data_IF_561093533988
#
_entry.id   IF_561093533988
#
_cell.length_a   1.000
_cell.length_b   1.000
_cell.length_c   1.000
_cell.angle_alpha   90.00
_cell.angle_beta   90.00
_cell.angle_gamma   90.00
#
_symmetry.space_group_name_H-M   'P 1'
#
loop_
_entity.id
_entity.type
_entity.pdbx_description
1 polymer ?
#
# COMPACT_ATOMS: atom_id res chain seq x y z
N UNK A 1 -14.88 -10.17 14.37
CA UNK A 1 -13.47 -10.64 15.23
C UNK A 1 -12.42 -10.78 15.27
N UNK A 2 -11.66 -10.68 16.36
CA UNK A 2 -10.17 -10.95 16.30
C UNK A 2 -9.42 -11.45 15.41
N UNK A 3 -8.06 -11.21 14.65
CA UNK A 3 -7.51 -11.77 13.68
C UNK A 3 -5.90 -11.62 14.03
N UNK A 4 -5.46 -12.83 13.72
CA UNK A 4 -3.74 -13.09 14.11
C UNK A 4 -3.21 -12.99 12.57
N UNK A 5 -2.04 -11.99 12.41
CA UNK A 5 -1.24 -12.11 11.33
C UNK A 5 0.05 -12.01 11.82
N UNK A 6 0.82 -12.14 10.28
CA UNK A 6 2.23 -12.66 10.70
C UNK A 6 2.80 -11.15 10.42
N UNK A 7 4.13 -10.95 11.32
CA UNK A 7 4.71 -9.99 10.97
C UNK A 7 5.07 -8.89 9.77
N UNK A 8 5.15 -7.84 9.32
CA UNK A 8 5.18 -6.94 8.41
C UNK A 8 5.19 -7.76 6.51
N UNK A 9 3.53 -8.00 7.50
CA UNK A 9 2.59 -8.11 6.46
C UNK A 9 1.70 -7.36 5.79
N UNK A 10 1.04 -7.15 4.87
CA UNK A 10 0.04 -6.11 4.46
C UNK A 10 -1.39 -6.76 4.72
N UNK A 11 -2.31 -6.09 5.16
CA UNK A 11 -3.92 -6.39 5.45
C UNK A 11 -5.29 -5.88 5.33
N UNK A 12 -5.93 -6.58 5.06
CA UNK A 12 -7.33 -5.63 5.03
C UNK A 12 -8.38 -5.71 6.13
N UNK A 13 -8.97 -4.83 6.46
CA UNK A 13 -10.15 -4.74 7.45
C UNK A 13 -11.54 -4.58 6.05
N UNK A 14 -12.31 -5.82 6.39
CA UNK A 14 -13.73 -5.75 5.28
C UNK A 14 -14.64 -5.06 6.42
N UNK A 15 -15.36 -4.25 6.67
CA UNK A 15 -16.95 -3.88 7.55
C UNK A 15 -17.93 -5.09 6.98
N UNK A 16 -17.96 -5.65 5.78
CA UNK A 16 -18.96 -6.90 5.61
C UNK A 16 -19.91 -6.32 4.97
N UNK A 17 -21.15 -6.67 4.73
CA UNK A 17 -21.77 -6.28 4.05
C UNK A 17 -23.24 -5.65 5.15
N UNK A 18 -23.81 -4.22 5.14
CA UNK A 18 -24.43 -3.41 5.88
C UNK A 18 -25.32 -3.07 5.16
N UNK A 19 -26.29 -3.61 5.63
CA UNK A 19 -28.22 -3.19 5.19
C UNK A 19 -28.87 -1.75 5.27
N UNK A 20 -28.77 -0.65 4.35
CA UNK A 20 -29.55 0.40 5.23
C UNK A 20 -30.34 0.62 3.63
N UNK A 21 -31.03 1.68 3.83
CA UNK A 21 -31.63 2.39 2.68
C UNK A 21 -31.33 3.48 2.01
N UNK A 22 -30.31 4.02 2.89
CA UNK A 22 -29.59 5.31 2.72
C UNK A 22 -28.09 4.33 2.01
N UNK A 23 -27.37 5.44 1.53
CA UNK A 23 -26.38 5.77 1.44
C UNK A 23 -24.95 5.51 2.20
N UNK A 24 -24.17 4.39 2.47
CA UNK A 24 -23.52 4.28 3.58
C UNK A 24 -21.88 5.06 3.38
N UNK A 25 -21.18 5.44 4.60
CA UNK A 25 -20.01 5.98 4.18
C UNK A 25 -19.44 5.02 5.21
N UNK A 26 -18.51 4.59 5.21
CA UNK A 26 -17.30 4.21 5.92
C UNK A 26 -15.94 4.33 6.72
N UNK A 27 -15.34 4.03 7.78
CA UNK A 27 -13.96 4.86 8.15
C UNK A 27 -13.41 4.00 9.21
N UNK A 28 -12.51 3.30 8.92
CA UNK A 28 -11.55 2.70 9.91
C UNK A 28 -10.46 2.97 10.31
N UNK A 29 -10.33 3.46 11.32
CA UNK A 29 -9.50 3.90 12.77
C UNK A 29 -8.66 2.68 13.85
N UNK A 30 -7.29 3.31 13.61
CA UNK A 30 -6.61 2.67 14.74
C UNK A 30 -6.57 3.53 15.84
N UNK A 31 -6.99 2.79 17.04
CA UNK A 31 -7.64 3.40 18.33
C UNK A 31 -6.08 3.33 19.50
N UNK A 32 -4.75 2.67 19.39
CA UNK A 32 -3.61 2.67 19.75
C UNK A 32 -3.12 3.85 20.35
N UNK A 33 -2.98 4.22 21.62
CA UNK A 33 -2.88 5.85 21.96
C UNK A 33 -1.02 5.15 22.28
N UNK A 34 -0.48 4.96 22.64
CA UNK A 34 0.58 4.07 22.59
C UNK A 34 2.07 5.54 22.80
N UNK A 35 3.12 5.10 22.98
CA UNK A 35 4.19 6.42 23.05
C UNK A 35 3.98 7.51 21.70
N UNK A 36 4.35 8.54 21.82
CA UNK A 36 4.19 9.92 21.20
C UNK A 36 5.13 9.53 20.18
N UNK A 37 5.44 10.09 19.06
CA UNK A 37 6.25 9.77 18.02
C UNK A 37 6.88 10.78 17.86
N UNK A 38 8.11 11.38 17.88
CA UNK A 38 8.57 12.35 17.17
C UNK A 38 8.97 12.76 15.69
N UNK A 39 9.40 13.81 15.29
CA UNK A 39 9.49 13.98 13.81
C UNK A 39 10.66 13.01 13.30
N UNK A 40 11.78 12.45 14.02
CA UNK A 40 13.00 11.92 13.82
C UNK A 40 12.52 10.39 13.32
N UNK A 41 11.48 9.92 14.71
CA UNK A 41 10.86 8.57 14.82
C UNK A 41 9.20 8.41 13.46
N UNK A 42 9.29 9.27 12.99
CA UNK A 42 7.74 9.37 12.05
C UNK A 42 8.44 7.76 11.29
N UNK A 43 7.34 6.37 10.77
CA UNK A 43 7.77 5.66 10.16
C UNK A 43 8.26 4.49 10.90
N UNK A 44 8.61 4.57 12.21
CA UNK A 44 8.76 3.55 12.96
C UNK A 44 8.12 3.04 13.67
N UNK A 45 7.78 1.58 13.95
CA UNK A 45 7.25 0.75 15.14
C UNK A 45 8.11 0.78 16.02
N UNK A 46 7.78 1.50 17.04
CA UNK A 46 8.21 1.33 18.70
C UNK A 46 7.58 0.47 19.51
N UNK A 47 6.54 -0.28 19.13
CA UNK A 47 5.84 -1.82 19.64
C UNK A 47 4.46 -0.86 20.15
N UNK A 48 4.46 0.25 20.83
CA UNK A 48 2.94 0.45 21.14
C UNK A 48 2.55 1.83 20.34
N UNK A 49 3.33 2.82 19.48
CA UNK A 49 2.50 3.44 18.89
C UNK A 49 1.67 3.58 18.06
N UNK A 50 0.35 4.61 17.44
CA UNK A 50 0.26 3.77 16.09
C UNK A 50 0.77 4.39 15.25
N UNK A 51 0.48 3.36 13.85
CA UNK A 51 1.27 3.01 12.75
C UNK A 51 0.08 3.66 11.26
N UNK A 52 -0.80 3.96 11.88
CA UNK A 52 -2.25 3.95 10.94
C UNK A 52 -2.77 5.29 10.72
N UNK A 53 -2.73 6.36 10.10
CA UNK A 53 -3.33 7.46 9.88
C UNK A 53 -4.76 7.24 9.65
N UNK A 54 -5.75 8.03 9.80
CA UNK A 54 -7.10 7.92 9.86
C UNK A 54 -7.15 8.70 8.23
N UNK A 55 -8.29 8.10 7.39
CA UNK A 55 -8.46 8.69 6.73
C UNK A 55 -10.48 9.07 6.26
N UNK A 56 -10.11 10.12 5.47
CA UNK A 56 -11.79 10.52 5.50
C UNK A 56 -12.79 9.16 4.94
N UNK A 57 -13.94 9.26 5.57
CA UNK A 57 -15.05 8.04 5.29
C UNK A 57 -15.39 7.88 3.74
N UNK A 58 -15.66 7.05 2.96
CA UNK A 58 -15.75 6.51 1.76
C UNK A 58 -16.90 5.46 1.88
N UNK A 59 -17.56 5.32 0.53
CA UNK A 59 -18.29 4.38 0.47
C UNK A 59 -17.90 2.73 0.05
N UNK A 60 -16.48 2.94 0.23
CA UNK A 60 -15.72 1.36 0.05
C UNK A 60 -15.53 0.78 1.88
N UNK A 61 -16.37 -0.27 2.02
CA UNK A 61 -16.39 -0.96 3.22
C UNK A 61 -14.89 -1.37 3.65
N UNK A 62 -13.96 -1.44 2.48
CA UNK A 62 -12.70 -2.37 2.70
C UNK A 62 -11.76 -1.41 2.71
N UNK A 63 -10.73 -1.17 3.62
CA UNK A 63 -9.51 -0.71 4.07
C UNK A 63 -8.74 -1.61 3.96
N UNK A 64 -7.38 -1.78 3.13
CA UNK A 64 -6.18 -1.89 3.44
C UNK A 64 -5.32 -1.12 4.15
N UNK A 65 -4.15 -1.78 4.57
CA UNK A 65 -3.46 -1.33 5.95
C UNK A 65 -1.95 -1.99 5.46
N UNK A 66 -0.87 -1.19 4.67
CA UNK A 66 -0.94 0.13 4.64
C UNK A 66 -2.11 0.54 3.21
N UNK A 67 -2.43 1.76 3.38
CA UNK A 67 -3.64 1.98 2.02
C UNK A 67 -2.74 1.30 0.43
N UNK A 68 -3.51 1.16 -0.19
CA UNK A 68 -3.19 0.34 -1.75
C UNK A 68 -2.26 1.31 -2.41
N UNK A 69 -2.40 2.35 -1.97
CA UNK A 69 -1.93 3.52 -3.53
C UNK A 69 -0.06 3.30 -2.33
N UNK A 70 -0.06 2.99 -1.52
CA UNK A 70 1.15 3.04 -0.70
C UNK A 70 2.31 1.87 -1.23
N UNK A 71 1.01 0.86 -0.58
CA UNK A 71 1.82 -0.14 -0.94
C UNK A 71 2.55 -0.68 -2.75
N UNK A 72 1.55 0.19 -3.65
CA UNK A 72 2.10 -0.14 -5.03
C UNK A 72 2.55 0.53 -5.82
N UNK A 73 2.51 1.87 -4.88
CA UNK A 73 3.21 3.43 -5.99
C UNK A 73 4.63 3.16 -4.78
N UNK A 74 5.29 2.28 -4.40
CA UNK A 74 5.99 2.14 -3.25
C UNK A 74 6.79 3.60 -2.81
N UNK A 75 5.61 4.68 -2.67
CA UNK A 75 6.15 5.86 -1.73
C UNK A 75 6.39 5.49 -0.28
N UNK A 76 6.87 5.32 0.28
CA UNK A 76 7.15 5.49 1.55
C UNK A 76 5.85 6.43 2.46
N UNK A 77 4.97 6.38 3.42
CA UNK A 77 3.87 6.51 4.25
C UNK A 77 4.69 6.59 5.66
N UNK A 78 5.31 7.46 6.22
CA UNK A 78 5.77 7.56 7.89
C UNK A 78 4.37 7.68 8.42
N UNK A 79 3.20 7.77 7.85
CA UNK A 79 1.83 7.55 8.56
C UNK A 79 1.02 6.19 8.18
N UNK A 80 1.82 5.10 7.36
CA UNK A 80 1.06 3.91 7.28
C UNK A 80 1.79 2.81 7.58
N UNK A 81 2.73 2.44 8.34
CA UNK A 81 3.87 1.45 8.86
C UNK A 81 3.17 0.08 8.55
N UNK A 82 3.69 -0.69 8.48
CA UNK A 82 3.70 -2.42 8.61
C UNK A 82 4.19 -2.31 10.25
N UNK A 83 3.39 -3.45 11.13
CA UNK A 83 4.09 -3.45 12.61
C UNK A 83 5.41 -4.75 12.12
N UNK A 84 6.79 -4.03 12.97
CA UNK A 84 7.52 -4.92 13.14
C UNK A 84 7.93 -5.23 14.20
N UNK A 85 7.34 -5.64 15.20
CA UNK A 85 6.92 -6.15 16.63
C UNK A 85 5.58 -6.64 16.87
N UNK A 86 6.07 -7.58 17.61
CA UNK A 86 4.73 -8.59 18.36
C UNK A 86 3.66 -7.21 18.93
N UNK A 87 2.75 -7.23 18.68
CA UNK A 87 1.67 -6.37 19.26
C UNK A 87 0.06 -6.54 18.87
N UNK A 88 -0.41 -5.72 19.60
CA UNK A 88 -1.71 -5.71 19.44
C UNK A 88 -2.49 -3.95 18.32
N UNK A 89 -2.81 -4.42 18.05
CA UNK A 89 -3.57 -3.15 16.80
C UNK A 89 -4.52 -3.20 17.10
N UNK A 90 -5.43 -1.89 18.04
CA UNK A 90 -6.81 -1.77 17.90
C UNK A 90 -7.23 -1.37 16.83
N UNK A 91 -8.43 -1.39 16.19
CA UNK A 91 -9.35 -0.61 15.57
C UNK A 91 -10.66 -0.38 15.34
N UNK A 92 -11.37 0.61 15.49
CA UNK A 92 -12.71 1.03 15.41
C UNK A 92 -12.77 1.17 13.94
N UNK A 93 -13.94 0.47 13.53
CA UNK A 93 -14.91 0.31 12.42
C UNK A 93 -15.86 1.34 12.15
N UNK A 94 -16.24 2.48 11.87
CA UNK A 94 -17.62 3.30 11.62
C UNK A 94 -18.17 2.84 10.69
N UNK A 95 -19.08 2.81 10.54
CA UNK A 95 -20.60 3.20 9.26
C UNK A 95 -21.45 4.40 9.69
N UNK A 96 -21.77 5.16 8.82
CA UNK A 96 -22.82 6.09 9.08
C UNK A 96 -23.62 6.06 7.65
N UNK A 97 -24.63 6.67 7.88
CA UNK A 97 -25.79 6.46 7.08
C UNK A 97 -26.09 8.03 6.29
N UNK A 98 -25.73 8.82 6.45
CA UNK A 98 -25.73 10.20 6.49
C UNK A 98 -26.20 11.14 6.59
N UNK A 99 -27.42 10.67 7.09
CA UNK A 99 -29.36 11.09 7.96
C UNK A 99 -28.80 10.69 9.66
N UNK A 100 -28.06 10.92 10.31
CA UNK A 100 -27.78 10.99 11.23
C UNK A 100 -27.24 9.29 12.29
N UNK A 101 -27.88 8.27 11.32
CA UNK A 101 -27.67 6.91 11.90
C UNK A 101 -26.20 6.65 11.72
N UNK A 102 -25.73 6.15 12.98
CA UNK A 102 -24.11 5.56 13.13
C UNK A 102 -24.17 4.20 13.94
N UNK A 103 -23.39 3.03 13.06
CA UNK A 103 -23.22 2.35 14.13
C UNK A 103 -21.10 1.93 14.13
N UNK A 104 -20.77 1.44 15.25
CA UNK A 104 -19.44 0.85 15.39
C UNK A 104 -18.87 -0.98 15.60
N UNK A 105 -18.03 -0.96 15.43
CA UNK A 105 -17.68 -2.20 15.89
C UNK A 105 -16.06 -2.45 16.21
N UNK A 106 -15.55 -2.71 17.32
CA UNK A 106 -14.10 -2.85 17.24
C UNK A 106 -13.44 -4.06 17.06
N UNK A 107 -12.30 -4.40 16.30
CA UNK A 107 -11.32 -5.79 16.06
C UNK A 107 -9.97 -5.23 16.70
N UNK A 108 -9.50 -6.68 17.18
CA UNK A 108 -7.90 -6.41 17.66
C UNK A 108 -7.19 -7.33 16.46
N UNK A 109 -6.38 -6.90 15.95
CA UNK A 109 -5.58 -7.64 15.39
C UNK A 109 -4.10 -7.83 16.05
N UNK A 110 -3.80 -8.78 16.41
CA UNK A 110 -2.92 -9.60 16.99
C UNK A 110 -1.53 -9.56 15.74
N UNK A 111 -0.30 -9.26 15.90
CA UNK A 111 0.63 -9.56 15.13
C UNK A 111 2.03 -10.54 15.88
N UNK A 112 1.80 -11.59 15.05
CA UNK A 112 2.67 -12.71 15.54
C UNK A 112 3.95 -12.58 15.20
N UNK A 113 4.82 -12.43 16.23
CA UNK A 113 6.30 -12.49 15.62
C UNK A 113 7.13 -13.51 15.20
N UNK A 114 6.59 -14.79 15.16
CA UNK A 114 6.88 -16.34 15.00
C UNK A 114 6.51 -16.29 13.71
N UNK A 115 6.01 -15.48 12.85
CA UNK A 115 5.37 -15.35 11.47
C UNK A 115 5.64 -14.39 10.77
N UNK A 116 6.48 -14.37 8.87
CA UNK A 116 5.94 -13.02 8.07
C UNK A 116 7.53 -12.97 7.73
N UNK A 117 7.70 -12.02 7.09
CA UNK A 117 6.56 -11.66 6.24
C UNK A 117 6.11 -12.31 5.45
N UNK A 118 4.88 -12.46 5.24
CA UNK A 118 4.59 -13.29 3.82
C UNK A 118 4.34 -12.42 2.88
N UNK A 119 5.10 -12.98 1.70
CA UNK A 119 5.06 -12.37 0.55
C UNK A 119 5.27 -13.01 -1.00
N UNK A 120 4.89 -12.86 -2.00
CA UNK A 120 5.09 -13.12 -3.16
C UNK A 120 6.34 -12.60 -3.56
N UNK A 121 7.37 -13.97 -4.19
CA UNK A 121 8.54 -13.54 -4.32
C UNK A 121 9.23 -13.92 -5.34
N UNK A 122 8.19 -14.11 -6.92
CA UNK A 122 8.04 -13.73 -7.97
C UNK A 122 7.52 -12.70 -8.70
N UNK A 123 7.01 -12.42 -9.85
CA UNK A 123 7.08 -11.18 -10.27
C UNK A 123 7.25 -9.79 -9.93
N UNK A 124 8.74 -9.98 -9.50
CA UNK A 124 8.82 -8.75 -8.97
C UNK A 124 9.52 -7.82 -10.03
N UNK A 125 9.40 -7.50 -11.32
CA UNK A 125 10.07 -6.94 -12.37
C UNK A 125 8.80 -6.90 -13.78
N UNK A 126 8.50 -5.29 -14.04
CA UNK A 126 7.45 -5.39 -15.06
C UNK A 126 7.27 -6.86 -16.32
N UNK A 127 5.76 -7.08 -16.36
CA UNK A 127 6.32 -8.30 -17.62
C UNK A 127 5.13 -8.62 -18.11
N UNK A 128 5.12 -8.69 -19.21
CA UNK A 128 3.69 -8.88 -20.07
C UNK A 128 3.02 -10.77 -19.92
N UNK A 129 2.12 -11.16 -19.85
CA UNK A 129 1.57 -12.30 -19.68
C UNK A 129 0.53 -12.23 -20.39
N UNK A 130 0.84 -13.48 -21.18
CA UNK A 130 -0.38 -14.23 -22.35
C UNK A 130 -1.69 -15.50 -21.15
N UNK A 131 -2.56 -14.55 -21.38
CA UNK A 131 -3.58 -15.42 -20.48
C UNK A 131 -4.37 -16.43 -20.88
N UNK A 132 -3.47 -16.82 -22.24
CA UNK A 132 -4.25 -18.32 -22.42
C UNK A 132 -2.65 -19.25 -22.00
N UNK A 133 -1.98 -18.91 -21.60
CA UNK A 133 -1.27 -20.05 -20.42
C UNK A 133 -1.37 -20.15 -19.54
N UNK A 134 -0.61 -20.50 -18.99
CA UNK A 134 -0.36 -20.89 -17.24
C UNK A 134 0.86 -20.30 -16.82
N UNK A 135 0.39 -19.89 -15.78
CA UNK A 135 1.55 -18.91 -14.89
C UNK A 135 2.17 -19.43 -13.31
N UNK A 136 3.05 -19.20 -13.18
CA UNK A 136 3.61 -20.34 -11.74
C UNK A 136 3.96 -18.85 -11.11
N UNK A 137 2.98 -18.82 -9.78
CA UNK A 137 2.38 -17.64 -8.73
C UNK A 137 3.83 -18.53 -7.61
N UNK A 138 4.66 -17.84 -7.08
CA UNK A 138 5.41 -18.05 -5.96
C UNK A 138 5.19 -17.19 -5.21
N UNK A 139 5.23 -17.55 -3.39
CA UNK A 139 4.96 -16.76 -2.36
C UNK A 139 5.72 -17.36 -1.28
N UNK A 140 6.92 -16.58 -0.12
CA UNK A 140 7.28 -17.40 0.84
C UNK A 140 5.72 -17.58 1.78
N UNK A 141 5.86 -18.88 2.66
CA UNK A 141 4.51 -19.02 3.33
C UNK A 141 5.35 -18.29 5.07
N UNK A 142 6.57 -18.19 5.61
CA UNK A 142 6.63 -17.29 6.39
C UNK A 142 5.98 -18.07 7.25
N UNK A 143 5.82 -19.21 8.12
CA UNK A 143 5.75 -19.89 9.10
C UNK A 143 3.94 -19.73 9.69
N UNK A 144 3.25 -18.97 8.39
CA UNK A 144 1.91 -18.81 8.62
C UNK A 144 0.74 -19.28 8.70
N UNK A 145 1.38 -20.84 8.08
CA UNK A 145 0.41 -22.05 8.47
C UNK A 145 0.76 -22.67 9.71
N UNK A 146 1.61 -22.65 10.93
CA UNK A 146 1.63 -22.28 11.92
C UNK A 146 0.22 -21.84 13.04
N UNK A 147 0.06 -22.01 14.33
CA UNK A 147 -0.32 -21.43 15.14
C UNK A 147 0.99 -21.11 15.78
N UNK A 148 -0.50 -19.48 15.95
CA UNK A 148 -1.67 -18.66 16.06
C UNK A 148 -2.39 -18.10 14.98
N UNK A 149 -1.34 -18.08 13.69
CA UNK A 149 -1.66 -17.84 12.66
C UNK A 149 -2.57 -18.84 11.88
N UNK A 150 -2.66 -19.91 11.54
CA UNK A 150 -3.24 -20.85 10.81
C UNK A 150 -3.92 -21.05 9.86
N UNK A 151 -2.96 -20.45 8.51
CA UNK A 151 -3.37 -20.25 7.50
C UNK A 151 -2.76 -21.57 6.43
N UNK A 152 -3.80 -22.48 6.01
CA UNK A 152 -3.69 -23.42 5.47
C UNK A 152 -3.65 -23.38 4.38
N UNK A 153 -4.45 -22.54 3.86
CA UNK A 153 -5.18 -22.50 2.13
C UNK A 153 -5.15 -20.82 2.06
N UNK A 154 -4.74 -20.55 0.74
CA UNK A 154 -4.57 -18.76 0.13
C UNK A 154 -5.28 -19.02 -1.06
N UNK A 155 -5.76 -17.94 -1.41
CA UNK A 155 -6.74 -17.54 -2.83
C UNK A 155 -5.73 -16.25 -3.71
N UNK A 156 -5.69 -16.40 -4.79
CA UNK A 156 -4.59 -15.97 -5.99
C UNK A 156 -6.04 -14.82 -6.37
N UNK A 157 -5.79 -14.04 -6.98
CA UNK A 157 -6.09 -12.84 -7.92
C UNK A 157 -5.69 -12.15 -8.34
N UNK A 158 -5.95 -11.72 -9.30
CA UNK A 158 -5.89 -10.61 -9.76
C UNK A 158 -6.30 -9.47 -10.29
N UNK A 159 -5.59 -8.30 -9.37
CA UNK A 159 -6.17 -6.74 -9.25
C UNK A 159 -6.10 -5.98 -10.58
N UNK A 160 -7.08 -5.45 -11.18
CA UNK A 160 -6.47 -4.55 -12.81
C UNK A 160 -7.23 -3.56 -11.95
N UNK A 161 -6.31 -2.30 -12.54
CA UNK A 161 -6.64 -0.83 -11.93
C UNK A 161 -7.07 -0.27 -13.20
N UNK A 162 -7.79 0.77 -13.10
CA UNK A 162 -7.93 1.88 -14.06
C UNK A 162 -7.59 2.89 -14.26
N UNK A 163 -6.91 3.54 -13.22
CA UNK A 163 -6.38 4.82 -12.75
C UNK A 163 -4.95 4.46 -11.98
N UNK A 164 -3.69 5.38 -12.16
CA UNK A 164 -2.55 5.68 -11.94
C UNK A 164 -2.37 5.31 -10.81
N UNK A 165 -3.26 5.79 -9.49
CA UNK A 165 -3.07 5.90 -8.51
C UNK A 165 -3.26 4.89 -7.56
N UNK A 166 -3.96 3.76 -8.33
CA UNK A 166 -4.29 2.67 -7.62
C UNK A 166 -5.71 2.93 -7.05
N UNK A 167 -6.44 3.28 -7.31
CA UNK A 167 -7.15 3.94 -6.27
C UNK A 167 -8.24 3.04 -6.36
N UNK A 168 -8.95 2.75 -7.59
CA UNK A 168 -9.79 2.01 -8.60
C UNK A 168 -9.10 0.59 -8.90
N UNK A 169 -9.64 -0.77 -8.21
CA UNK A 169 -9.33 -2.03 -8.75
C UNK A 169 -10.71 -2.58 -8.96
N UNK A 170 -10.52 -3.60 -9.95
CA UNK A 170 -11.63 -4.55 -10.12
C UNK A 170 -10.18 -6.03 -9.53
N UNK A 171 -11.38 -6.65 -8.79
CA UNK A 171 -10.67 -8.40 -8.40
C UNK A 171 -11.44 -9.26 -9.19
N UNK A 172 -10.55 -10.30 -9.61
CA UNK A 172 -11.00 -11.11 -11.03
C UNK A 172 -10.15 -12.40 -9.54
N UNK A 173 -11.06 -13.36 -9.16
CA UNK A 173 -10.14 -14.82 -8.65
C UNK A 173 -10.03 -15.59 -9.78
N UNK A 174 -8.56 -15.99 -9.88
CA UNK A 174 -7.99 -16.88 -10.79
C UNK A 174 -7.69 -18.30 -9.95
N UNK A 175 -7.56 -18.31 -8.86
CA UNK A 175 -7.43 -19.79 -7.66
C UNK A 175 -7.80 -19.50 -6.65
N UNK A 176 -9.09 -20.50 -6.04
CA UNK A 176 -9.45 -20.41 -4.38
C UNK A 176 -9.04 -21.26 -3.55
N UNK A 177 -8.39 -21.09 -2.65
CA UNK A 177 -8.68 -22.42 -1.34
C UNK A 177 -7.21 -22.82 -1.62
N UNK A 178 -6.39 -23.07 -2.45
CA UNK A 178 -5.40 -23.87 -2.79
C UNK A 178 -4.31 -23.83 -1.52
N UNK A 179 -3.27 -25.20 -1.11
CA UNK A 179 -2.61 -25.30 -0.18
C UNK A 179 -1.59 -24.36 -0.04
N UNK A 180 -1.33 -23.32 0.73
CA UNK A 180 -0.07 -22.77 1.46
C UNK A 180 1.00 -23.52 1.49
N UNK A 181 1.41 -23.48 1.04
CA UNK A 181 2.38 -24.76 0.84
C UNK A 181 4.13 -23.76 -0.29
N UNK A 182 3.54 -22.46 -0.64
CA UNK A 182 4.31 -21.51 -1.14
C UNK A 182 4.56 -21.55 -2.92
N UNK A 183 3.72 -22.01 -3.72
CA UNK A 183 3.71 -22.24 -4.93
C UNK A 183 2.61 -22.75 -5.88
N UNK A 184 1.95 -21.98 -6.50
CA UNK A 184 0.73 -22.71 -7.26
C UNK A 184 1.07 -22.08 -8.82
N UNK A 185 0.44 -23.04 -10.08
CA UNK A 185 0.53 -22.85 -11.18
C UNK A 185 -0.68 -22.31 -11.53
N UNK A 186 -1.06 -21.51 -11.85
CA UNK A 186 -2.58 -20.67 -12.52
C UNK A 186 -2.87 -20.79 -13.37
N UNK A 187 -4.20 -20.97 -14.24
CA UNK A 187 -4.80 -20.65 -15.49
C UNK A 187 -5.86 -19.34 -15.31
N UNK A 188 -5.90 -18.94 -16.41
CA UNK A 188 -6.67 -17.07 -16.28
C UNK A 188 -8.14 -17.74 -16.69
N UNK A 189 -9.03 -17.58 -16.24
CA UNK A 189 -10.68 -18.25 -16.62
C UNK A 189 -11.27 -17.33 -17.56
N UNK A 190 -10.05 -16.00 -17.58
CA UNK A 190 -10.77 -14.88 -18.84
C UNK A 190 -9.65 -14.87 -19.74
N UNK A 191 -9.47 -16.17 -20.76
CA UNK A 191 -8.10 -16.03 -21.21
C UNK A 191 -8.50 -14.50 -22.59
N UNK A 192 -9.55 -14.14 -22.90
CA UNK A 192 -9.52 -12.80 -23.27
C UNK A 192 -9.55 -11.21 -22.79
N UNK A 193 -8.77 -11.63 -21.34
CA UNK A 193 -9.13 -10.36 -20.44
C UNK A 193 -7.35 -9.89 -21.04
N UNK A 194 -7.76 -8.51 -21.22
CA UNK A 194 -6.79 -7.26 -21.84
C UNK A 194 -6.55 -6.54 -20.44
N UNK A 195 -5.36 -6.05 -20.31
CA UNK A 195 -5.45 -4.98 -19.04
C UNK A 195 -3.96 -4.32 -19.15
N UNK A 196 -3.44 -3.57 -19.46
CA UNK A 196 -2.29 -2.59 -19.49
C UNK A 196 -1.58 -2.67 -17.65
N UNK A 197 -2.64 -2.62 -16.79
CA UNK A 197 -1.79 -2.54 -15.60
C UNK A 197 -2.87 -3.62 -14.54
N UNK A 198 -2.17 -4.60 -14.18
CA UNK A 198 -2.45 -5.53 -12.85
C UNK A 198 -1.97 -5.99 -12.52
N UNK A 199 -1.83 -6.29 -11.20
CA UNK A 199 -1.10 -7.55 -10.18
C UNK A 199 -1.53 -8.55 -9.31
N UNK A 200 -0.35 -9.37 -9.33
CA UNK A 200 -1.03 -10.75 -8.50
C UNK A 200 -1.14 -10.24 -6.76
N UNK A 201 -2.28 -10.71 -6.48
CA UNK A 201 -2.45 -11.16 -4.54
C UNK A 201 -2.89 -12.22 -4.21
N UNK A 202 -1.15 -12.70 -3.47
CA UNK A 202 -1.94 -14.02 -2.47
C UNK A 202 -2.71 -13.70 -1.46
N UNK A 203 -3.75 -13.94 -0.60
CA UNK A 203 -4.26 -13.71 0.37
C UNK A 203 -4.49 -14.75 1.09
N UNK A 204 -4.43 -15.20 2.09
CA UNK A 204 -5.00 -15.81 3.30
C UNK A 204 -6.07 -16.65 3.26
N UNK A 205 -7.14 -17.43 2.78
CA UNK A 205 -8.40 -17.96 2.40
C UNK A 205 -9.16 -17.25 3.82
N UNK A 206 -8.94 -17.87 5.10
CA UNK A 206 -8.98 -18.19 6.47
C UNK A 206 -9.31 -16.39 7.25
N UNK A 207 -7.96 -15.99 6.92
CA UNK A 207 -7.59 -14.64 7.40
C UNK A 207 -7.98 -13.46 6.62
N UNK A 208 -7.01 -12.11 7.37
CA UNK A 208 -7.14 -10.85 6.64
C UNK A 208 -5.64 -10.37 5.74
N UNK A 209 -4.63 -11.03 5.85
CA UNK A 209 -3.69 -10.57 5.30
C UNK A 209 -3.40 -11.55 4.06
N UNK A 210 -2.34 -10.65 3.40
CA UNK A 210 -2.40 -10.79 2.24
C UNK A 210 -0.77 -10.37 1.53
N UNK A 211 -0.27 -10.18 0.65
CA UNK A 211 0.92 -9.99 -0.44
C UNK A 211 0.75 -10.10 -1.94
N UNK A 212 1.00 -8.42 -2.43
CA UNK A 212 0.48 -8.08 -3.78
C UNK A 212 2.12 -8.11 -4.15
N UNK A 213 1.90 -8.87 -5.35
CA UNK A 213 3.40 -8.75 -6.86
C UNK A 213 3.65 -7.23 -6.94
N UNK A 214 5.45 -7.14 -6.68
CA UNK A 214 6.10 -5.87 -6.45
C UNK A 214 5.77 -5.01 -7.60
N UNK A 215 5.81 -5.92 -8.97
CA UNK A 215 5.75 -5.13 -10.14
C UNK A 215 4.09 -5.26 -11.09
N UNK A 216 3.87 -4.27 -11.78
CA UNK A 216 2.56 -4.51 -12.98
C UNK A 216 2.81 -5.04 -13.72
N UNK A 217 2.28 -5.70 -14.18
CA UNK A 217 1.60 -7.19 -15.22
C UNK A 217 1.08 -6.32 -16.22
N UNK A 218 1.02 -6.83 -17.66
CA UNK A 218 0.18 -6.48 -18.86
C UNK A 218 0.00 -7.67 -19.28
N UNK A 219 -1.66 -7.95 -18.92
CA UNK A 219 -2.16 -8.79 -19.83
C UNK A 219 -2.98 -8.86 -21.00
N UNK A 220 -2.27 -9.96 -21.89
CA UNK A 220 -2.57 -9.72 -23.47
C UNK A 220 -2.24 -8.41 -24.08
N UNK A 221 -0.82 -7.82 -23.81
CA UNK A 221 -0.72 -6.67 -24.15
C UNK A 221 0.54 -6.75 -24.50
N UNK A 222 1.22 -5.87 -24.85
CA UNK A 222 2.77 -5.33 -24.78
C UNK A 222 3.07 -4.56 -23.70
N UNK A 223 4.23 -4.58 -23.05
CA UNK A 223 4.27 -4.06 -22.52
C UNK A 223 5.23 -1.90 -23.18
N UNK A 224 5.47 -1.94 -24.60
CA UNK A 224 5.27 -0.69 -25.05
C UNK A 224 4.15 0.07 -25.43
N UNK A 225 3.24 -0.92 -25.28
CA UNK A 225 1.63 -0.37 -26.17
C UNK A 225 0.87 -0.01 -25.15
N UNK A 226 1.37 0.50 -24.04
CA UNK A 226 0.67 0.94 -22.74
C UNK A 226 -0.02 2.40 -22.92
N UNK A 227 -1.24 2.52 -23.56
CA UNK A 227 -2.09 3.34 -24.50
C UNK A 227 -2.78 3.88 -23.16
N UNK A 228 -2.03 4.82 -21.99
CA UNK A 228 -2.16 6.22 -20.94
C UNK A 228 -1.57 6.87 -21.96
N UNK A 229 -1.75 7.80 -22.27
CA UNK A 229 -1.40 9.50 -22.84
C UNK A 229 -1.01 10.17 -21.91
N UNK A 230 0.04 9.49 -20.98
CA UNK A 230 0.49 10.46 -19.90
C UNK A 230 1.99 9.73 -19.64
N UNK A 231 2.96 11.03 -19.78
CA UNK A 231 4.17 11.06 -19.32
C UNK A 231 4.84 10.15 -18.19
N UNK A 232 3.71 10.09 -17.14
CA UNK A 232 3.89 9.24 -15.73
C UNK A 232 4.17 7.73 -16.20
N UNK A 233 3.85 7.49 -16.78
CA UNK A 233 4.28 5.71 -17.50
C UNK A 233 5.68 5.34 -17.59
N UNK A 234 6.19 6.06 -18.44
CA UNK A 234 7.29 6.09 -19.30
C UNK A 234 8.31 6.28 -18.02
N UNK A 235 8.10 6.95 -17.07
CA UNK A 235 9.11 7.73 -15.75
C UNK A 235 9.03 5.46 -14.65
N UNK A 236 7.86 5.20 -14.87
CA UNK A 236 7.64 3.97 -13.99
C UNK A 236 8.15 2.05 -14.68
N UNK A 237 8.30 2.57 -15.97
CA UNK A 237 9.00 1.36 -16.97
C UNK A 237 10.45 1.73 -17.48
N UNK A 238 10.65 3.25 -17.00
CA UNK A 238 11.83 3.60 -17.64
C UNK A 238 13.19 3.60 -16.15
N UNK A 239 12.28 3.96 -15.08
CA UNK A 239 13.63 3.60 -14.10
C UNK A 239 13.38 2.00 -13.74
N UNK A 240 14.81 1.68 -14.41
CA UNK A 240 15.52 0.24 -13.54
C UNK A 240 15.21 0.54 -12.07
N UNK A 241 14.66 1.22 -11.51
CA UNK A 241 14.37 1.49 -10.16
C UNK A 241 13.68 -0.24 -9.58
N UNK A 242 14.85 -0.86 -9.58
CA UNK A 242 14.71 -1.36 -8.31
C UNK A 242 13.13 -0.74 -7.77
N UNK A 243 12.29 -1.54 -7.82
CA UNK A 243 11.11 -1.08 -6.64
C UNK A 243 12.18 -1.57 -5.14
N UNK A 244 12.78 -0.55 -4.32
CA UNK A 244 13.20 -1.23 -3.32
C UNK A 244 11.81 -1.60 -2.29
N UNK A 245 11.66 -2.98 -2.60
CA UNK A 245 10.69 -3.49 -1.44
C UNK A 245 12.29 -3.14 -0.09
N UNK A 246 11.98 -1.72 0.55
CA UNK A 246 12.36 -1.77 1.87
C UNK A 246 10.98 -1.63 2.30
N UNK A 247 10.32 -2.07 2.19
CA UNK A 247 9.48 -2.23 3.93
C UNK A 247 10.20 -1.63 5.07
N UNK A 248 10.07 -1.18 5.82
CA UNK A 248 10.83 -0.50 6.79
C UNK A 248 11.56 -1.98 7.60
N UNK A 249 12.83 -1.62 7.38
CA UNK A 249 13.40 -2.82 8.02
C UNK A 249 13.08 -3.07 9.18
N UNK A 250 12.58 -4.47 10.17
CA UNK A 250 12.15 -4.61 10.87
C UNK A 250 13.44 -4.44 12.29
N UNK A 251 14.40 -4.01 11.84
CA UNK A 251 15.80 -4.01 11.96
C UNK A 251 16.41 -2.43 12.53
N UNK A 252 15.89 -1.80 13.02
CA UNK A 252 16.76 -0.57 13.68
C UNK A 252 17.10 0.43 12.53
N UNK A 253 17.44 0.60 12.15
CA UNK A 253 17.66 1.65 10.70
C UNK A 253 16.58 2.62 10.37
N UNK A 254 17.10 3.76 11.21
CA UNK A 254 16.84 5.25 11.07
C UNK A 254 16.83 5.10 9.62
N UNK A 255 16.15 5.28 8.73
CA UNK A 255 15.79 5.50 7.17
C UNK A 255 16.12 7.05 7.31
N UNK A 256 17.29 8.07 7.49
CA UNK A 256 17.28 9.08 7.16
C UNK A 256 17.04 9.26 6.06
N UNK A 257 15.16 9.24 5.11
CA UNK A 257 15.00 9.92 4.31
C UNK A 257 15.74 11.20 3.85
N UNK A 258 16.61 11.45 2.80
CA UNK A 258 16.80 12.51 2.48
C UNK A 258 15.32 13.26 1.52
N UNK A 259 15.00 14.17 2.84
CA UNK A 259 13.92 14.91 2.14
C UNK A 259 14.57 15.33 0.93
N UNK A 260 14.11 14.95 -0.44
CA UNK A 260 13.94 16.40 -1.28
C UNK A 260 13.34 17.11 -1.41
N UNK A 261 13.36 18.08 -0.80
CA UNK A 261 12.71 19.36 0.26
C UNK A 261 11.92 19.89 -1.12
N UNK A 262 10.60 19.21 -1.69
CA UNK A 262 9.66 19.77 -2.03
C UNK A 262 9.48 20.91 -1.45
N UNK A 263 9.54 22.14 -1.45
CA UNK A 263 9.05 23.61 -1.24
C UNK A 263 8.05 23.79 -0.12
N UNK A 264 8.46 24.25 1.08
CA UNK A 264 8.16 25.60 1.84
C UNK A 264 8.66 26.63 1.59
N UNK A 265 8.95 27.98 1.32
CA UNK A 265 9.97 29.18 1.91
C UNK A 265 10.94 29.42 2.01
N UNK A 266 11.94 29.04 1.69
CA UNK A 266 13.41 29.10 1.43
C UNK A 266 13.76 29.86 0.29
N UNK A 267 13.45 31.14 0.45
CA UNK A 267 14.15 32.25 -0.42
C UNK A 267 15.56 31.83 -0.48
N UNK A 268 15.90 31.53 -1.79
CA UNK A 268 17.07 30.75 -2.47
C UNK A 268 17.88 32.04 -2.15
N UNK A 269 19.22 31.94 -1.33
CA UNK A 269 20.51 32.91 -1.07
C UNK A 269 20.68 33.72 -2.28
N UNK A 270 20.49 33.17 -3.62
CA UNK A 270 20.77 33.65 -4.90
C UNK A 270 19.76 34.76 -5.32
N UNK A 271 18.51 34.61 -4.67
CA UNK A 271 17.47 35.38 -5.26
C UNK A 271 17.75 37.24 -3.88
N UNK A 272 18.12 36.38 -2.52
CA UNK A 272 18.57 37.83 -1.69
C UNK A 272 19.92 38.90 -2.73
N UNK A 273 20.65 37.91 -2.98
CA UNK A 273 21.96 38.39 -3.85
C UNK A 273 20.89 39.24 -4.90
N UNK A 274 20.26 38.50 -5.75
CA UNK A 274 19.93 39.49 -6.76
C UNK A 274 18.82 40.91 -6.58
N UNK A 275 18.15 40.40 -5.15
CA UNK A 275 17.23 42.07 -4.79
C UNK A 275 18.47 43.11 -4.30
N UNK A 276 19.72 42.34 -3.89
CA UNK A 276 20.51 43.30 -2.97
C UNK A 276 21.00 44.44 -4.37
N UNK A 277 21.91 43.34 -5.57
CA UNK A 277 22.08 43.85 -6.51
C UNK A 277 21.30 45.06 -7.20
N UNK A 278 19.90 44.84 -7.37
CA UNK A 278 18.77 45.67 -7.96
C UNK A 278 18.70 46.89 -6.64
N UNK A 279 18.59 46.59 -5.35
CA UNK A 279 18.60 47.65 -4.43
C UNK A 279 19.66 48.40 -4.96
N UNK A 280 20.90 48.29 -5.57
CA UNK A 280 22.31 49.38 -5.08
C UNK A 280 22.09 49.97 -6.62
N UNK A 281 21.79 49.47 -7.43
CA UNK A 281 21.81 49.69 -9.15
C UNK A 281 20.90 51.44 -8.95
N UNK A 282 20.13 50.96 -8.26
CA UNK A 282 18.79 52.54 -7.95
C UNK A 282 18.85 53.47 -7.72
N UNK A 283 19.91 52.99 -6.68
CA UNK A 283 20.45 53.58 -5.54
C UNK A 283 21.34 54.84 -6.10
N UNK A 284 22.51 54.26 -6.87
CA UNK A 284 23.36 54.86 -8.13
C UNK A 284 22.72 55.25 -9.03
N UNK A 285 21.52 55.49 -9.44
CA UNK A 285 20.93 56.20 -10.54
C UNK A 285 20.01 56.74 -10.16
N UNK A 286 19.77 57.70 -9.00
CA UNK A 286 19.42 58.62 -7.87
C UNK A 286 20.28 59.51 -7.61
N UNK A 287 21.60 59.11 -7.75
CA UNK A 287 22.86 60.51 -7.05
C UNK A 287 23.31 61.13 -8.63
N UNK A 288 22.88 60.82 -10.15
CA UNK A 288 23.68 61.34 -11.07
C UNK A 288 22.18 61.64 -11.83
N UNK A 289 21.24 61.93 -11.28
CA UNK A 289 20.07 62.79 -12.21
C UNK A 289 19.65 63.85 -11.62
#
# INVERSE_FOLDING_TARGET
GDRVIPLNTPFMLDKGAVFDNDPLVYQSDQMNTGTATDPNRFGTDLGNNPLFRSYKPSAESRRNFPALSTQLNAEFDDAEVLPCSARNLDFRMTVRDLNGGQATDNVRVTVDANSGPFRVTNLSSAQAIDASNSLLVEWDVANTRQAPVNCNNVDIDLLTFNDPGYSRYSVHSLQSGTANDGRQLIGFPMPDLSHPRARLRVKCSNNIFYDISDADLVINGSLLSSSYPDSDIATVFNTGGTVGTTAPSCAGNVITASRSGGGSGAIDALWLLLMTAMFTVVRIHRRYG
#
